data_IF_186438172152
#
_entry.id   IF_186438172152
#
_cell.length_a   1.000
_cell.length_b   1.000
_cell.length_c   1.000
_cell.angle_alpha   90.00
_cell.angle_beta   90.00
_cell.angle_gamma   90.00
#
_symmetry.space_group_name_H-M   'P 1'
#
loop_
_entity.id
_entity.type
_entity.pdbx_description
1 polymer ?
#
# COMPACT_ATOMS: atom_id res chain seq x y z
N UNK A 1 15.97 -5.21 -16.58
CA UNK A 1 14.92 -5.31 -16.16
C UNK A 1 14.23 -4.13 -16.50
N UNK A 2 13.43 -4.20 -17.77
CA UNK A 2 12.66 -2.53 -17.77
C UNK A 2 11.20 -2.85 -17.35
N UNK A 3 11.69 -1.85 -15.91
CA UNK A 3 10.35 -1.86 -15.11
C UNK A 3 9.26 -0.58 -15.75
N UNK A 4 7.94 -1.04 -15.82
CA UNK A 4 7.04 0.10 -15.97
C UNK A 4 5.92 0.45 -14.87
N UNK A 5 5.86 1.78 -14.58
CA UNK A 5 5.10 2.20 -13.32
C UNK A 5 3.95 2.89 -13.90
N UNK A 6 2.87 2.44 -13.43
CA UNK A 6 1.61 3.18 -14.74
C UNK A 6 0.16 3.28 -13.35
N UNK A 7 -0.80 4.34 -13.75
CA UNK A 7 -1.77 3.90 -12.96
C UNK A 7 -2.51 2.99 -13.00
N UNK A 8 -3.15 2.32 -12.04
CA UNK A 8 -4.17 0.98 -12.22
C UNK A 8 -5.28 0.79 -13.23
N UNK A 9 -6.04 0.43 -13.91
CA UNK A 9 -6.90 0.78 -14.74
C UNK A 9 -7.68 -0.76 -14.31
N UNK A 10 -8.87 -0.54 -14.63
CA UNK A 10 -9.85 -1.69 -14.54
C UNK A 10 -9.79 -2.86 -15.45
N UNK A 11 -8.92 -2.80 -16.22
CA UNK A 11 -8.20 -3.93 -16.99
C UNK A 11 -7.71 -4.65 -16.48
N UNK A 12 -6.73 -4.35 -15.11
CA UNK A 12 -5.72 -4.64 -14.42
C UNK A 12 -6.11 -5.97 -13.37
N UNK A 13 -7.60 -5.53 -13.35
CA UNK A 13 -7.77 -6.35 -11.94
C UNK A 13 -7.53 -7.64 -11.96
N UNK A 14 -7.95 -8.48 -12.49
CA UNK A 14 -7.49 -10.44 -12.92
C UNK A 14 -6.14 -10.19 -12.48
N UNK A 15 -5.57 -9.65 -13.19
CA UNK A 15 -3.87 -9.96 -12.86
C UNK A 15 -3.29 -9.17 -11.18
N UNK A 16 -4.08 -8.57 -10.82
CA UNK A 16 -4.21 -7.82 -9.57
C UNK A 16 -4.22 -9.07 -8.28
N UNK A 17 -5.60 -9.56 -8.80
CA UNK A 17 -6.35 -10.53 -8.13
C UNK A 17 -4.99 -11.79 -7.81
N UNK A 18 -4.49 -12.35 -8.58
CA UNK A 18 -3.87 -13.29 -8.54
C UNK A 18 -2.56 -12.71 -7.97
N UNK A 19 -1.90 -11.44 -8.50
CA UNK A 19 -0.34 -10.82 -7.62
C UNK A 19 -1.15 -11.53 -5.98
N UNK A 20 -2.01 -10.87 -5.85
CA UNK A 20 -2.61 -10.84 -4.42
C UNK A 20 -2.23 -12.04 -3.87
N UNK A 21 -3.27 -12.94 -4.09
CA UNK A 21 -3.67 -14.42 -3.91
C UNK A 21 -2.18 -15.37 -3.82
N UNK A 22 -1.29 -14.88 -4.67
CA UNK A 22 0.35 -15.42 -4.19
C UNK A 22 0.77 -14.75 -3.44
N UNK A 23 0.59 -13.71 -3.32
CA UNK A 23 1.41 -12.94 -1.59
C UNK A 23 0.82 -13.54 -0.53
N UNK A 24 -0.74 -13.85 -0.53
CA UNK A 24 -1.37 -13.89 1.14
C UNK A 24 -0.97 -14.93 1.20
N UNK A 25 -0.48 -16.12 0.25
CA UNK A 25 -0.07 -17.82 0.54
C UNK A 25 1.46 -17.62 1.16
N UNK A 26 1.95 -16.51 1.53
CA UNK A 26 3.55 -16.07 1.78
C UNK A 26 3.15 -15.70 3.54
N UNK A 27 4.16 -16.53 4.52
CA UNK A 27 4.20 -15.93 5.69
C UNK A 27 4.68 -14.43 5.87
N UNK A 28 3.96 -13.25 6.50
CA UNK A 28 3.87 -12.26 6.78
C UNK A 28 4.01 -11.21 4.88
N UNK A 29 3.42 -11.96 4.36
CA UNK A 29 3.15 -11.43 2.76
C UNK A 29 2.07 -10.24 2.92
N UNK A 30 0.79 -10.29 3.01
CA UNK A 30 -0.21 -9.53 3.64
C UNK A 30 -1.09 -9.50 4.47
N UNK A 31 -1.75 -8.67 5.02
CA UNK A 31 -2.80 -9.09 6.51
C UNK A 31 -3.89 -9.91 5.94
N UNK A 32 -4.70 -9.86 4.52
CA UNK A 32 -5.38 -10.75 4.15
C UNK A 32 -5.15 -12.44 4.15
N UNK A 33 -5.93 -13.25 4.39
CA UNK A 33 -5.75 -14.41 3.61
C UNK A 33 -6.22 -14.83 2.58
N UNK A 34 -5.80 -15.62 1.77
CA UNK A 34 -5.97 -15.83 0.26
C UNK A 34 -7.67 -15.43 -0.05
N UNK A 35 -8.74 -16.36 0.59
CA UNK A 35 -9.95 -16.01 0.40
C UNK A 35 -10.45 -15.41 0.73
N UNK A 36 -10.05 -13.94 0.97
CA UNK A 36 -10.57 -12.57 1.45
C UNK A 36 -10.33 -12.15 0.26
N UNK A 37 -9.35 -12.65 -0.61
CA UNK A 37 -8.85 -11.80 -2.01
C UNK A 37 -9.96 -12.08 -3.17
N UNK A 38 -10.98 -11.25 -2.92
CA UNK A 38 -12.33 -11.89 -3.66
C UNK A 38 -12.46 -10.31 -4.91
N UNK A 39 -13.09 -11.11 -5.73
CA UNK A 39 -13.55 -9.89 -7.02
C UNK A 39 -13.68 -8.03 -6.53
N UNK A 40 -14.50 -8.94 -5.61
CA UNK A 40 -15.66 -7.29 -4.69
C UNK A 40 -14.48 -6.67 -3.95
N UNK A 41 -13.36 -7.48 -3.19
CA UNK A 41 -12.10 -6.62 -2.72
C UNK A 41 -11.36 -5.95 -3.18
N UNK A 42 -11.06 -6.50 -4.71
CA UNK A 42 -10.24 -5.74 -5.94
C UNK A 42 -10.78 -4.93 -6.45
N UNK A 43 -12.01 -5.14 -6.72
CA UNK A 43 -12.82 -3.92 -7.59
C UNK A 43 -13.03 -2.40 -6.60
N UNK A 44 -13.56 -3.26 -4.95
CA UNK A 44 -13.87 -2.03 -4.11
C UNK A 44 -12.29 -1.15 -3.94
N UNK A 45 -11.20 -1.71 -3.12
CA UNK A 45 -10.23 -0.73 -3.45
C UNK A 45 -9.45 0.01 -4.80
N UNK A 46 -9.97 -0.38 -5.90
CA UNK A 46 -9.80 0.17 -7.16
C UNK A 46 -10.46 1.13 -7.72
N UNK A 47 -11.94 1.04 -7.08
CA UNK A 47 -13.06 2.23 -8.03
C UNK A 47 -12.19 3.35 -6.43
N UNK A 48 -11.99 2.92 -4.89
CA UNK A 48 -11.94 4.03 -3.84
C UNK A 48 -10.28 4.59 -4.43
N UNK A 49 -9.49 3.96 -4.77
CA UNK A 49 -7.91 4.64 -5.25
C UNK A 49 -8.41 5.73 -6.72
N UNK A 50 -9.01 5.16 -7.47
CA UNK A 50 -9.61 5.72 -9.16
C UNK A 50 -10.31 7.08 -8.59
N UNK A 51 -11.34 7.09 -7.96
CA UNK A 51 -12.27 8.03 -7.37
C UNK A 51 -11.74 9.17 -6.55
N UNK A 52 -11.12 8.69 -5.16
CA UNK A 52 -10.53 9.62 -3.87
C UNK A 52 -9.20 9.28 -3.59
N UNK A 53 -8.03 9.01 -4.70
CA UNK A 53 -7.24 8.43 -3.70
C UNK A 53 -6.33 8.21 -5.05
N UNK A 54 -5.12 6.84 -5.13
CA UNK A 54 -4.18 6.56 -5.91
C UNK A 54 -3.98 4.83 -6.09
N UNK A 55 -3.88 4.34 -7.34
CA UNK A 55 -3.22 2.84 -7.45
C UNK A 55 -2.24 3.23 -8.45
N UNK A 56 -1.28 2.18 -8.16
CA UNK A 56 -0.11 2.01 -9.36
C UNK A 56 0.12 0.84 -9.76
N UNK A 57 0.48 0.12 -11.20
CA UNK A 57 0.84 -0.94 -11.35
C UNK A 57 2.46 -1.13 -11.47
N UNK A 58 3.42 -2.28 -11.40
CA UNK A 58 4.73 -2.33 -12.04
C UNK A 58 4.43 -3.49 -12.63
N UNK A 59 4.90 -2.94 -14.09
CA UNK A 59 4.97 -4.13 -15.04
C UNK A 59 6.06 -4.22 -15.69
N UNK A 60 6.60 -5.98 -15.62
CA UNK A 60 7.68 -6.44 -16.13
C UNK A 60 7.49 -6.98 -17.41
N UNK A 61 7.68 -7.33 -18.67
CA UNK A 61 7.83 -8.31 -20.01
C UNK A 61 6.26 -8.68 -19.52
N UNK A 62 5.21 -7.45 -19.83
CA UNK A 62 4.31 -7.51 -20.21
C UNK A 62 2.86 -8.43 -18.80
N UNK A 63 3.81 -8.22 -17.72
CA UNK A 63 3.20 -9.24 -16.35
C UNK A 63 3.48 -8.16 -15.17
N UNK A 64 2.08 -8.15 -14.44
CA UNK A 64 1.67 -7.26 -13.46
C UNK A 64 2.53 -7.52 -12.27
N UNK A 65 4.02 -7.22 -11.62
CA UNK A 65 4.80 -7.73 -10.85
C UNK A 65 4.46 -6.85 -9.37
N UNK A 66 3.92 -5.85 -9.42
CA UNK A 66 3.80 -5.35 -8.20
C UNK A 66 2.54 -4.16 -8.30
N UNK A 67 1.98 -3.87 -6.91
CA UNK A 67 0.57 -2.86 -7.06
C UNK A 67 0.81 -2.08 -5.42
N UNK A 68 0.55 -1.21 -5.46
CA UNK A 68 0.34 -0.14 -4.56
C UNK A 68 -0.35 0.59 -4.63
N UNK A 69 -1.93 0.60 -3.71
CA UNK A 69 -2.65 1.80 -3.27
C UNK A 69 -3.03 2.16 -2.39
N UNK A 70 -3.73 3.85 -2.10
CA UNK A 70 -4.41 4.09 -1.38
C UNK A 70 -5.15 5.02 -1.20
N UNK A 71 -6.46 5.02 -0.75
CA UNK A 71 -7.32 6.64 -0.79
C UNK A 71 -7.58 7.14 0.32
N UNK A 72 -8.26 7.71 0.12
CA UNK A 72 -8.91 8.52 1.09
C UNK A 72 -10.57 8.30 2.04
N UNK A 73 -10.39 8.03 2.79
CA UNK A 73 -11.84 7.44 3.70
C UNK A 73 -13.16 8.76 3.27
N UNK A 74 -14.31 8.18 2.67
CA UNK A 74 -15.79 9.68 2.92
C UNK A 74 -16.08 9.88 3.99
N UNK A 75 -14.88 10.46 4.49
CA UNK A 75 -15.30 11.58 5.86
C UNK A 75 -14.98 12.64 5.44
N UNK A 76 -15.47 13.63 5.58
CA UNK A 76 -14.54 15.43 5.40
C UNK A 76 -13.75 16.00 6.09
N UNK A 77 -13.82 15.23 7.70
CA UNK A 77 -12.75 15.55 8.24
C UNK A 77 -11.58 14.59 8.16
N UNK A 78 -11.30 13.75 6.62
CA UNK A 78 -10.26 12.84 6.73
C UNK A 78 -9.77 13.44 5.26
N UNK A 79 -10.38 14.42 4.47
CA UNK A 79 -10.14 14.64 3.54
C UNK A 79 -8.79 14.75 2.65
N UNK A 80 -7.93 15.32 3.73
CA UNK A 80 -6.29 15.45 3.66
C UNK A 80 -5.36 14.31 3.84
N UNK A 81 -6.02 13.20 3.92
CA UNK A 81 -5.28 11.67 4.20
C UNK A 81 -5.64 10.82 3.24
N UNK A 82 -4.12 9.79 2.93
CA UNK A 82 -4.37 8.47 2.47
C UNK A 82 -4.58 7.59 3.53
N UNK A 83 -5.38 6.38 3.40
CA UNK A 83 -5.32 5.49 4.76
C UNK A 83 -5.30 3.73 3.77
N UNK A 84 -5.62 3.18 3.95
CA UNK A 84 -5.55 1.53 3.67
C UNK A 84 -4.54 1.47 2.67
N UNK A 85 -3.21 1.98 2.84
CA UNK A 85 -2.06 1.79 2.05
C UNK A 85 -1.49 0.63 2.09
N UNK A 86 -1.82 -0.41 1.06
CA UNK A 86 -1.12 -1.77 0.80
C UNK A 86 0.06 -1.65 -0.36
N UNK A 87 0.78 -1.99 -0.38
CA UNK A 87 1.49 -2.44 -1.74
C UNK A 87 2.26 -4.30 -1.68
N UNK A 88 2.05 -4.85 -2.70
CA UNK A 88 2.26 -5.84 -3.24
C UNK A 88 3.34 -6.14 -4.13
N UNK A 89 4.19 -7.11 -3.74
CA UNK A 89 5.44 -7.23 -4.99
C UNK A 89 5.58 -8.68 -5.12
N UNK A 90 5.11 -9.26 -6.25
CA UNK A 90 5.72 -10.55 -6.64
C UNK A 90 6.77 -11.18 -6.16
N UNK A 91 6.84 -12.44 -5.56
CA UNK A 91 8.02 -13.12 -4.87
C UNK A 91 9.27 -13.09 -5.57
N UNK A 92 8.72 -13.67 -7.16
CA UNK A 92 10.15 -13.97 -8.12
C UNK A 92 10.90 -12.41 -8.37
N UNK A 93 10.29 -10.96 -8.00
CA UNK A 93 10.62 -9.78 -7.97
C UNK A 93 11.24 -9.08 -6.76
N UNK A 94 10.77 -9.72 -5.99
CA UNK A 94 11.20 -9.26 -4.47
C UNK A 94 12.63 -9.09 -4.38
N UNK A 95 13.58 -7.88 -3.83
CA UNK A 95 14.82 -7.68 -3.68
C UNK A 95 15.37 -7.05 -4.92
N UNK A 96 14.63 -6.83 -5.72
CA UNK A 96 15.29 -5.88 -6.98
C UNK A 96 15.27 -4.64 -7.03
N UNK A 97 14.77 -4.10 -5.57
CA UNK A 97 14.30 -2.89 -5.87
C UNK A 97 12.83 -2.36 -6.50
N UNK A 98 11.75 -3.16 -6.93
CA UNK A 98 10.75 -2.07 -7.31
C UNK A 98 9.74 -2.08 -6.48
N UNK A 99 9.88 -2.73 -5.46
CA UNK A 99 9.12 -1.91 -3.99
C UNK A 99 9.38 -0.68 -4.01
N UNK A 100 10.66 -0.36 -3.76
CA UNK A 100 11.05 1.08 -3.64
C UNK A 100 10.65 2.34 -4.39
N UNK A 101 10.80 1.64 -5.59
CA UNK A 101 10.73 2.23 -7.22
C UNK A 101 9.33 2.61 -7.56
N UNK A 102 7.94 1.73 -7.05
CA UNK A 102 6.96 2.10 -7.27
C UNK A 102 6.79 2.69 -6.08
N UNK A 103 6.64 2.20 -4.93
CA UNK A 103 6.81 3.91 -3.04
C UNK A 103 6.71 4.71 -3.67
N UNK A 104 8.38 5.04 -4.45
CA UNK A 104 8.85 6.55 -4.84
C UNK A 104 8.16 7.17 -5.63
N UNK A 105 7.65 6.60 -6.64
CA UNK A 105 6.79 7.17 -7.79
C UNK A 105 5.42 7.20 -7.18
N UNK A 106 4.77 6.80 -6.01
CA UNK A 106 3.19 7.17 -5.57
C UNK A 106 3.77 8.34 -4.84
N UNK A 107 4.61 8.17 -3.74
CA UNK A 107 5.11 9.71 -3.34
C UNK A 107 5.39 10.97 -4.03
N UNK A 108 5.91 10.58 -5.19
CA UNK A 108 6.41 12.09 -5.92
C UNK A 108 4.66 12.19 -6.58
N UNK A 109 4.10 11.49 -7.55
CA UNK A 109 2.45 11.60 -7.72
C UNK A 109 1.72 12.13 -6.59
N UNK A 110 1.46 12.17 -5.14
CA UNK A 110 1.14 12.35 -4.49
C UNK A 110 1.83 13.95 -4.20
N UNK A 111 2.75 14.20 -4.56
CA UNK A 111 3.60 15.52 -3.96
C UNK A 111 3.21 16.41 -5.32
N UNK A 112 3.10 15.99 -6.56
CA UNK A 112 2.98 16.88 -7.55
C UNK A 112 1.59 17.03 -7.54
N UNK A 113 0.64 16.30 -7.73
CA UNK A 113 -0.58 15.92 -8.59
C UNK A 113 -1.87 15.76 -7.38
N UNK A 114 -1.74 15.20 -6.67
CA UNK A 114 -2.47 14.84 -5.01
C UNK A 114 -2.25 16.13 -3.89
N UNK A 115 -2.03 17.54 -4.05
CA UNK A 115 -1.52 18.33 -3.74
C UNK A 115 -2.42 18.90 -2.23
N UNK A 116 -3.82 18.32 -2.16
CA UNK A 116 -4.45 18.39 -0.81
C UNK A 116 -3.97 17.63 -0.26
N UNK A 117 -3.37 16.08 -0.13
CA UNK A 117 -2.87 15.29 0.60
C UNK A 117 -1.76 15.76 1.59
N UNK A 118 -2.14 15.71 2.64
CA UNK A 118 -1.08 16.07 4.10
C UNK A 118 -0.22 14.85 4.29
N UNK A 119 -1.14 13.75 4.41
CA UNK A 119 -0.53 12.64 5.29
C UNK A 119 -1.25 11.26 4.74
N UNK A 120 -0.16 10.47 4.23
CA UNK A 120 -0.33 9.49 4.03
C UNK A 120 0.01 8.08 5.09
N UNK A 121 -0.71 7.36 5.93
CA UNK A 121 -0.54 6.62 6.65
C UNK A 121 -1.05 5.13 6.36
N UNK A 122 -0.02 4.25 7.03
CA UNK A 122 -0.16 2.92 6.81
C UNK A 122 0.01 1.79 7.84
N UNK A 123 0.15 0.88 8.51
CA UNK A 123 0.32 -0.21 9.17
C UNK A 123 1.43 -1.51 8.97
N UNK A 124 1.95 -1.77 9.53
CA UNK A 124 3.22 -3.05 9.94
C UNK A 124 2.72 -3.90 10.57
N UNK A 125 3.49 -5.09 10.81
CA UNK A 125 3.45 -6.07 11.56
C UNK A 125 4.69 -5.18 12.39
N UNK A 126 4.73 -5.55 13.74
CA UNK A 126 5.86 -4.89 14.92
C UNK A 126 7.10 -5.36 14.50
N UNK A 127 7.14 -6.87 14.37
CA UNK A 127 7.99 -8.01 14.59
C UNK A 127 8.51 -7.85 12.83
N UNK A 128 7.57 -7.64 11.72
CA UNK A 128 8.67 -7.03 10.63
C UNK A 128 9.54 -5.96 10.64
N UNK A 129 10.77 -5.90 11.49
CA UNK A 129 11.58 -5.35 11.47
C UNK A 129 12.31 -4.68 9.96
N UNK A 130 11.93 -5.50 9.01
CA UNK A 130 12.40 -5.38 7.36
C UNK A 130 11.51 -4.29 6.94
N UNK A 131 10.42 -4.50 7.17
CA UNK A 131 9.53 -3.51 6.54
C UNK A 131 9.38 -2.03 7.29
N UNK A 132 9.46 -2.24 8.51
CA UNK A 132 9.84 -0.77 9.64
C UNK A 132 10.19 0.11 8.21
N UNK A 133 11.79 -0.68 8.88
CA UNK A 133 13.04 -0.02 8.68
C UNK A 133 12.89 0.56 6.57
N UNK A 134 12.33 -0.33 5.93
CA UNK A 134 12.13 0.36 4.47
C UNK A 134 10.91 1.41 4.49
N UNK A 135 9.92 1.44 5.54
CA UNK A 135 9.39 2.62 5.62
C UNK A 135 9.84 4.22 5.95
N UNK A 136 10.68 3.76 7.05
CA UNK A 136 11.20 4.98 7.76
C UNK A 136 12.08 5.04 6.67
N UNK A 137 13.23 4.32 5.49
CA UNK A 137 14.11 4.88 4.78
C UNK A 137 13.15 5.84 3.73
N UNK A 138 11.97 5.73 3.65
CA UNK A 138 11.23 6.35 2.51
C UNK A 138 10.41 8.02 3.49
N UNK A 139 10.67 8.09 4.81
CA UNK A 139 10.28 9.04 5.04
C UNK A 139 9.37 8.93 6.18
N UNK A 140 8.41 7.63 6.29
CA UNK A 140 7.39 7.38 7.57
C UNK A 140 8.10 7.81 8.76
N UNK A 141 7.37 8.18 9.70
CA UNK A 141 7.66 8.06 11.35
C UNK A 141 6.65 7.20 12.27
N UNK A 142 7.32 6.14 12.61
CA UNK A 142 6.60 5.05 13.59
C UNK A 142 5.39 6.35 14.65
N UNK A 143 4.51 5.93 14.57
CA UNK A 143 3.43 6.55 15.86
C UNK A 143 2.79 5.71 16.81
N UNK A 144 3.62 4.26 16.40
CA UNK A 144 3.32 3.35 18.16
C UNK A 144 2.32 2.50 17.48
N UNK A 145 2.52 1.66 18.14
CA UNK A 145 1.66 0.52 18.34
C UNK A 145 0.34 0.26 18.97
N UNK A 146 -0.42 -0.77 18.42
CA UNK A 146 -1.51 -1.09 18.62
C UNK A 146 -1.83 -2.77 19.13
N UNK A 147 -1.17 -3.15 20.39
CA UNK A 147 -1.58 -3.94 21.25
C UNK A 147 -2.91 -5.18 20.84
N UNK A 148 -1.92 -6.37 20.65
CA UNK A 148 -2.88 -7.03 19.89
C UNK A 148 -3.85 -7.52 19.13
N UNK A 149 -3.90 -6.47 18.02
CA UNK A 149 -5.01 -5.91 17.31
C UNK A 149 -4.78 -7.20 16.54
N UNK A 150 -4.29 -7.58 15.43
CA UNK A 150 -3.98 -8.49 14.78
C UNK A 150 -4.36 -9.96 15.49
N UNK A 151 -5.82 -10.57 14.73
CA UNK A 151 -5.59 -11.98 15.56
C UNK A 151 -5.05 -13.17 14.62
N UNK A 152 -4.07 -13.93 14.60
CA UNK A 152 -3.25 -14.82 14.24
C UNK A 152 -3.80 -16.31 14.43
N UNK A 153 -4.20 -16.62 16.07
CA UNK A 153 -4.70 -17.94 16.09
C UNK A 153 -5.14 -18.05 17.20
N UNK A 154 -5.49 -19.07 18.10
CA UNK A 154 -6.37 -19.11 19.68
C UNK A 154 -5.18 -18.79 20.59
N UNK A 155 -5.94 -17.57 21.20
CA UNK A 155 -4.66 -17.06 21.91
C UNK A 155 -2.89 -16.56 21.79
N UNK A 156 -2.74 -16.36 19.99
CA UNK A 156 -1.81 -15.77 19.30
C UNK A 156 -2.25 -14.58 18.76
N UNK A 157 -1.58 -13.25 19.39
CA UNK A 157 -1.97 -11.55 18.16
C UNK A 157 -0.66 -11.39 18.12
N UNK A 158 -1.09 -10.26 17.37
CA UNK A 158 -0.18 -9.61 17.02
C UNK A 158 0.08 -7.93 16.96
N UNK A 159 1.16 -7.41 17.12
CA UNK A 159 0.69 -5.57 17.29
C UNK A 159 1.30 -5.12 15.79
N UNK A 160 0.27 -4.47 15.28
CA UNK A 160 0.68 -3.63 14.00
C UNK A 160 1.25 -2.21 14.77
N UNK A 161 2.61 -1.71 13.67
CA UNK A 161 3.20 -0.30 14.46
C UNK A 161 2.07 0.32 13.50
N UNK A 162 1.55 1.54 13.66
CA UNK A 162 1.44 2.67 12.85
C UNK A 162 1.94 3.76 12.19
N UNK A 163 2.26 4.00 10.96
CA UNK A 163 3.12 4.73 10.69
C UNK A 163 2.93 5.45 9.38
N UNK A 164 3.16 7.19 9.69
CA UNK A 164 2.94 8.19 8.69
C UNK A 164 3.68 8.60 7.78
N UNK A 165 3.07 8.89 6.57
CA UNK A 165 4.01 10.07 6.08
C UNK A 165 3.64 11.26 6.23
N UNK A 166 4.18 12.70 5.83
CA UNK A 166 3.54 13.81 6.12
C UNK A 166 4.43 14.65 4.34
N UNK A 167 3.32 15.16 3.94
CA UNK A 167 3.95 16.15 2.39
C UNK A 167 4.82 17.33 2.88
N UNK A 168 5.81 17.44 2.42
CA UNK A 168 6.57 18.19 2.44
C UNK A 168 6.33 19.36 1.50
N UNK A 169 5.88 19.40 0.62
CA UNK A 169 5.24 20.45 -0.06
C UNK A 169 3.61 20.64 0.18
N UNK A 170 3.14 20.04 1.22
CA UNK A 170 1.55 20.45 1.49
C UNK A 170 1.31 21.79 1.48
N UNK A 171 1.23 22.82 0.65
CA UNK A 171 0.86 24.20 0.80
C UNK A 171 -0.01 24.38 2.26
N UNK A 172 -0.17 24.64 3.52
CA UNK A 172 -1.00 25.02 4.66
C UNK A 172 -1.86 26.38 3.84
N UNK A 173 -3.07 26.45 3.71
CA UNK A 173 -3.87 27.24 3.53
C UNK A 173 -3.88 28.09 4.46
N UNK A 174 -2.80 29.57 4.71
CA UNK A 174 -2.96 30.29 5.69
C UNK A 174 -4.57 30.70 6.00
#
# INVERSE_FOLDING_TARGET
MNLQIIRSEPGHKDEIINLYRNIADISDGIIRCRDEITDEYVSGFLKNATERGLSLVGIVNNKIVAEIHAYTPNIFAFQHLLTDLTIVVDRDYQGQGIGRKIFERFLDIVKTELTHIYRIELYTREHNLRNVRFYESLGFVNEGGQKDKIYVSPMVFETPVHMAWFNPIYMKKE
#
